data_IF_472027022673
#
_entry.id   IF_472027022673
#
_cell.length_a   1.000
_cell.length_b   1.000
_cell.length_c   1.000
_cell.angle_alpha   90.00
_cell.angle_beta   90.00
_cell.angle_gamma   90.00
#
_symmetry.space_group_name_H-M   'P 1'
#
loop_
_entity.id
_entity.type
_entity.pdbx_description
1 polymer ?
#
# COMPACT_ATOMS: atom_id res chain seq x y z
N UNK A 1 13.87 8.60 -7.32
CA UNK A 1 14.89 9.77 -7.83
C UNK A 1 16.42 9.07 -7.69
N UNK A 2 16.62 8.50 -6.35
CA UNK A 2 18.26 8.52 -6.42
C UNK A 2 18.35 7.47 -7.84
N UNK A 3 17.51 6.11 -7.37
CA UNK A 3 17.63 5.09 -8.41
C UNK A 3 17.94 4.92 -9.98
N UNK A 4 17.00 6.20 -10.31
CA UNK A 4 16.96 6.52 -11.97
C UNK A 4 17.67 7.91 -12.12
N UNK A 5 18.33 8.29 -11.50
CA UNK A 5 19.31 9.77 -11.52
C UNK A 5 18.05 10.79 -12.29
N UNK A 6 17.05 10.94 -11.77
CA UNK A 6 16.51 12.04 -12.39
C UNK A 6 14.69 12.14 -11.76
N UNK A 7 14.56 13.47 -12.21
CA UNK A 7 13.19 13.63 -10.97
C UNK A 7 12.17 13.91 -12.56
N UNK A 8 12.43 13.46 -13.49
CA UNK A 8 11.74 13.36 -14.89
C UNK A 8 10.90 12.03 -14.84
N UNK A 9 9.56 12.38 -14.94
CA UNK A 9 8.41 11.45 -15.10
C UNK A 9 8.57 10.79 -16.49
N UNK A 10 8.95 11.15 -17.67
CA UNK A 10 9.54 10.12 -18.26
C UNK A 10 10.52 9.05 -18.41
N UNK A 11 12.55 9.84 -17.57
CA UNK A 11 13.02 8.73 -16.78
C UNK A 11 11.81 7.35 -16.12
N UNK A 12 11.44 7.93 -15.60
CA UNK A 12 10.56 7.06 -14.91
C UNK A 12 9.66 5.84 -15.29
N UNK A 13 8.94 6.30 -16.57
CA UNK A 13 8.46 5.22 -17.42
C UNK A 13 9.52 4.56 -18.37
N UNK A 14 10.60 5.48 -18.35
CA UNK A 14 11.39 4.32 -19.48
C UNK A 14 12.48 3.58 -18.62
N UNK A 15 12.75 4.10 -17.67
CA UNK A 15 14.03 2.91 -16.66
C UNK A 15 13.40 2.22 -15.73
N UNK A 16 12.20 2.78 -15.04
CA UNK A 16 11.51 1.92 -13.62
C UNK A 16 10.14 1.33 -13.82
N UNK A 17 9.59 1.72 -15.12
CA UNK A 17 8.26 1.06 -15.31
C UNK A 17 8.55 -0.23 -16.67
N UNK A 18 8.37 -1.42 -16.19
CA UNK A 18 7.88 -2.40 -17.42
C UNK A 18 7.25 -2.40 -18.64
N UNK A 19 7.83 -2.64 -19.53
CA UNK A 19 7.50 -2.21 -21.26
C UNK A 19 7.71 -3.63 -22.28
N UNK A 20 7.54 -3.17 -22.67
CA UNK A 20 7.75 -4.25 -24.14
C UNK A 20 9.27 -4.34 -24.15
N UNK A 21 9.77 -3.16 -24.32
CA UNK A 21 11.61 -3.27 -24.52
C UNK A 21 12.58 -3.54 -23.45
N UNK A 22 12.18 -3.42 -22.65
CA UNK A 22 12.95 -3.57 -20.54
C UNK A 22 12.26 -4.84 -20.37
N UNK A 23 11.29 -5.53 -20.96
CA UNK A 23 11.29 -7.08 -20.06
C UNK A 23 12.43 -7.60 -20.13
N UNK A 24 12.67 -8.75 -19.19
CA UNK A 24 13.65 -9.52 -19.54
C UNK A 24 13.69 -10.82 -20.14
N UNK A 25 14.68 -11.36 -20.65
CA UNK A 25 15.24 -12.41 -21.86
C UNK A 25 14.30 -13.57 -21.55
N UNK A 26 13.45 -14.21 -22.52
CA UNK A 26 12.74 -14.97 -22.66
C UNK A 26 11.20 -14.83 -22.14
N UNK A 27 10.99 -13.48 -21.53
CA UNK A 27 9.46 -13.22 -21.16
C UNK A 27 8.94 -13.82 -23.04
N UNK A 28 7.37 -13.75 -22.22
CA UNK A 28 6.81 -14.53 -24.16
C UNK A 28 5.83 -13.22 -24.14
N UNK A 29 5.84 -13.48 -25.54
CA UNK A 29 5.47 -12.02 -26.10
C UNK A 29 4.39 -11.57 -25.76
N UNK A 30 3.02 -12.06 -25.29
CA UNK A 30 1.66 -11.94 -24.63
C UNK A 30 2.27 -10.84 -23.15
N UNK A 31 2.78 -11.33 -22.46
CA UNK A 31 3.13 -10.35 -21.29
C UNK A 31 4.02 -9.46 -21.37
N UNK A 32 4.95 -9.49 -22.63
CA UNK A 32 5.63 -8.43 -23.01
C UNK A 32 4.41 -6.89 -23.95
N UNK A 33 3.35 -7.39 -24.19
CA UNK A 33 2.32 -6.61 -24.30
C UNK A 33 1.43 -6.06 -23.51
N UNK A 34 1.34 -7.05 -22.40
CA UNK A 34 0.68 -6.52 -21.12
C UNK A 34 1.42 -5.53 -20.60
N UNK A 35 3.01 -5.64 -20.38
CA UNK A 35 3.82 -4.78 -19.82
C UNK A 35 3.41 -3.52 -20.75
N UNK A 36 3.59 -3.54 -21.25
CA UNK A 36 3.11 -2.34 -22.37
C UNK A 36 2.27 -1.59 -22.54
N UNK A 37 0.79 -2.50 -22.38
CA UNK A 37 -0.47 -1.98 -22.26
C UNK A 37 -0.27 -1.55 -20.59
N UNK A 38 0.03 -1.95 -19.78
CA UNK A 38 -0.01 -1.36 -18.23
C UNK A 38 1.01 -0.45 -18.66
N UNK A 39 1.69 -0.29 -18.82
CA UNK A 39 2.60 1.35 -19.29
C UNK A 39 1.86 2.49 -19.79
N UNK A 40 1.22 2.05 -20.87
CA UNK A 40 0.66 3.24 -21.33
C UNK A 40 -0.97 3.20 -20.31
N UNK A 41 -1.68 2.37 -20.17
CA UNK A 41 -2.52 2.80 -19.30
C UNK A 41 -1.88 4.07 -17.24
N UNK A 42 -1.02 3.33 -17.17
CA UNK A 42 -0.46 4.52 -16.15
C UNK A 42 -0.19 5.91 -16.80
N UNK A 43 0.82 6.11 -17.89
CA UNK A 43 0.47 7.27 -18.38
C UNK A 43 -0.74 7.75 -18.37
N UNK A 44 -1.51 7.42 -19.15
CA UNK A 44 -2.97 7.82 -18.75
C UNK A 44 -3.86 8.01 -17.42
N UNK A 45 -3.65 7.32 -16.37
CA UNK A 45 -3.61 7.67 -15.23
C UNK A 45 -3.28 8.76 -14.71
N UNK A 46 -2.15 8.76 -14.76
CA UNK A 46 -1.32 9.79 -14.49
C UNK A 46 -1.82 11.57 -15.02
N UNK A 47 -1.50 11.55 -16.40
CA UNK A 47 -1.86 13.28 -17.43
C UNK A 47 -3.31 12.73 -16.89
N UNK A 48 -4.60 12.31 -16.44
CA UNK A 48 -5.78 12.54 -16.09
C UNK A 48 -5.06 12.78 -14.55
N UNK A 49 -5.05 12.67 -13.79
CA UNK A 49 -4.40 12.85 -12.15
C UNK A 49 -4.47 14.70 -12.54
N UNK A 50 -3.03 14.82 -13.19
CA UNK A 50 -2.39 15.95 -12.94
C UNK A 50 -3.89 16.83 -13.96
N UNK A 51 -4.70 16.74 -15.20
CA UNK A 51 -5.62 17.03 -15.75
C UNK A 51 -6.60 17.69 -14.37
N UNK A 52 -6.85 16.76 -13.69
CA UNK A 52 -7.89 17.13 -12.81
C UNK A 52 -7.49 18.07 -11.51
N UNK A 53 -6.08 17.93 -10.86
CA UNK A 53 -5.50 18.92 -9.81
C UNK A 53 -5.65 20.20 -10.45
N UNK A 54 -4.77 20.27 -11.95
CA UNK A 54 -5.14 21.35 -12.74
C UNK A 54 -6.30 22.40 -12.37
N UNK A 55 -7.40 21.36 -12.82
CA UNK A 55 -8.97 21.93 -13.03
C UNK A 55 -9.23 22.48 -11.59
N UNK A 56 -8.92 21.56 -10.73
CA UNK A 56 -9.16 22.15 -9.20
C UNK A 56 -8.28 23.09 -8.69
N UNK A 57 -7.73 23.70 -9.11
CA UNK A 57 -6.22 24.66 -8.91
C UNK A 57 -5.63 24.07 -7.86
N UNK A 58 -5.23 22.77 -8.31
CA UNK A 58 -4.32 22.80 -7.19
C UNK A 58 -2.75 23.54 -6.71
N UNK A 59 -2.06 24.03 -5.91
CA UNK A 59 -1.38 25.26 -6.02
C UNK A 59 -0.11 24.75 -6.44
N UNK A 60 0.18 23.23 -6.44
CA UNK A 60 1.81 22.68 -6.62
C UNK A 60 1.49 22.19 -8.27
N UNK A 61 0.53 21.75 -8.36
CA UNK A 61 0.37 21.72 -10.13
C UNK A 61 0.17 23.02 -10.99
N UNK A 62 -0.41 23.97 -10.53
CA UNK A 62 -0.53 25.49 -11.23
C UNK A 62 0.88 25.85 -11.31
N UNK A 63 1.41 25.94 -9.67
CA UNK A 63 2.39 26.84 -9.66
C UNK A 63 3.76 25.95 -10.72
N UNK A 64 3.53 24.82 -11.03
CA UNK A 64 4.74 24.14 -12.07
C UNK A 64 3.98 24.72 -13.80
N UNK A 65 2.69 24.66 -13.95
CA UNK A 65 2.02 24.71 -15.43
C UNK A 65 2.02 26.68 -15.72
N UNK A 66 1.56 27.17 -14.75
CA UNK A 66 1.29 28.43 -14.96
C UNK A 66 2.81 29.40 -14.97
N UNK A 67 3.52 28.86 -14.28
CA UNK A 67 5.14 29.83 -14.16
C UNK A 67 5.98 29.22 -15.68
N UNK A 68 6.06 29.80 -16.24
CA UNK A 68 7.06 29.64 -17.62
C UNK A 68 8.91 29.57 -17.40
N UNK A 69 8.97 29.76 -16.08
CA UNK A 69 10.30 29.14 -15.68
C UNK A 69 10.25 27.60 -15.49
N UNK A 70 9.51 26.74 -15.20
CA UNK A 70 9.37 25.18 -15.09
C UNK A 70 8.83 24.84 -16.33
N UNK A 71 9.49 23.81 -16.81
CA UNK A 71 9.49 23.05 -18.26
C UNK A 71 7.88 21.31 -17.95
N UNK A 72 8.41 20.92 -16.45
CA UNK A 72 7.87 19.65 -16.18
C UNK A 72 7.47 19.81 -15.04
N UNK A 73 5.85 19.10 -14.59
CA UNK A 73 5.79 18.97 -12.99
C UNK A 73 7.33 18.03 -12.45
N UNK A 74 7.75 18.07 -11.52
CA UNK A 74 8.28 17.06 -10.89
C UNK A 74 7.48 15.92 -10.59
N UNK A 75 8.56 14.59 -10.22
CA UNK A 75 7.78 13.57 -9.84
C UNK A 75 7.12 13.44 -8.55
N UNK A 76 8.18 14.22 -7.96
CA UNK A 76 7.01 14.21 -6.25
C UNK A 76 6.18 15.03 -6.09
N UNK A 77 5.87 16.33 -6.56
CA UNK A 77 4.61 16.62 -7.19
C UNK A 77 3.28 16.21 -7.70
N UNK A 78 4.23 15.08 -8.91
CA UNK A 78 3.13 13.82 -8.96
C UNK A 78 2.24 12.95 -8.00
N UNK A 79 3.46 12.75 -7.28
CA UNK A 79 2.61 11.84 -5.97
C UNK A 79 2.06 12.24 -4.98
N UNK A 80 2.00 13.60 -4.36
CA UNK A 80 0.90 14.07 -3.87
C UNK A 80 -1.05 14.43 -4.36
N UNK A 81 -1.03 14.17 -5.78
CA UNK A 81 -2.11 14.02 -6.61
C UNK A 81 -2.80 12.79 -6.48
N UNK A 82 -1.96 11.93 -6.45
CA UNK A 82 -2.16 10.17 -6.42
C UNK A 82 -3.09 9.69 -6.07
N UNK A 83 -4.08 8.94 -6.24
CA UNK A 83 -4.83 8.45 -5.34
C UNK A 83 -3.99 7.20 -4.67
N UNK A 84 -4.51 6.50 -3.77
CA UNK A 84 -3.90 5.11 -3.50
C UNK A 84 -3.94 4.23 -3.72
N UNK A 85 -5.01 4.25 -4.97
CA UNK A 85 -5.77 3.64 -6.02
C UNK A 85 -4.62 3.45 -7.31
N UNK A 86 -4.06 4.34 -7.70
CA UNK A 86 -3.05 5.11 -8.79
C UNK A 86 -1.74 4.72 -8.27
N UNK A 87 -1.26 5.16 -6.91
CA UNK A 87 -0.02 4.71 -6.52
C UNK A 87 0.17 3.49 -6.22
N UNK A 88 -0.89 2.52 -5.93
CA UNK A 88 -0.34 0.71 -5.88
C UNK A 88 -0.11 0.67 -7.49
N UNK A 89 -1.01 0.97 -8.20
CA UNK A 89 -0.65 0.34 -9.57
C UNK A 89 0.09 0.89 -10.69
N UNK A 90 0.92 1.85 -10.21
CA UNK A 90 2.80 2.69 -10.34
C UNK A 90 3.04 1.67 -9.70
N UNK A 91 2.92 1.10 -8.73
CA UNK A 91 4.30 0.53 -7.95
C UNK A 91 3.64 -0.94 -8.56
N UNK A 92 2.57 -1.54 -9.15
CA UNK A 92 2.42 -2.70 -9.79
C UNK A 92 2.96 -2.72 -11.27
N UNK A 93 3.47 -1.36 -11.57
CA UNK A 93 4.04 -1.37 -13.04
C UNK A 93 5.62 -1.33 -13.21
N UNK A 94 5.93 -1.38 -12.16
CA UNK A 94 8.12 -1.01 -11.58
C UNK A 94 8.38 -2.84 -12.55
N UNK A 95 9.63 -2.39 -13.03
CA UNK A 95 10.18 -3.74 -12.93
C UNK A 95 10.35 -4.54 -12.00
N UNK A 96 10.75 -5.91 -11.75
CA UNK A 96 10.87 -6.62 -10.64
C UNK A 96 12.02 -5.89 -9.57
N UNK A 97 13.57 -5.70 -10.15
CA UNK A 97 14.79 -4.77 -10.13
C UNK A 97 14.36 -3.65 -9.08
N UNK A 98 13.19 -3.09 -9.79
CA UNK A 98 12.59 -1.53 -9.44
C UNK A 98 11.75 -1.63 -8.02
N UNK A 99 11.17 -2.91 -7.90
CA UNK A 99 10.25 -3.14 -6.76
C UNK A 99 10.95 -3.91 -5.56
N UNK A 100 12.40 -4.66 -6.43
CA UNK A 100 13.47 -5.03 -5.15
C UNK A 100 13.88 -3.83 -4.34
N UNK A 101 14.39 -3.06 -5.33
CA UNK A 101 15.00 -2.03 -4.89
C UNK A 101 14.16 -1.01 -3.70
N UNK A 102 13.11 -0.72 -4.34
CA UNK A 102 12.26 -0.16 -3.20
C UNK A 102 11.59 -0.49 -1.84
N UNK A 103 11.96 -1.89 -2.30
CA UNK A 103 11.41 -3.03 -0.99
C UNK A 103 12.35 -3.32 -0.07
N UNK A 104 13.73 -3.28 0.19
CA UNK A 104 14.95 -2.91 0.60
C UNK A 104 14.76 -1.61 0.81
N UNK A 105 14.40 -0.62 0.43
CA UNK A 105 14.93 0.31 0.74
C UNK A 105 14.35 0.82 2.25
N UNK A 106 12.38 0.64 2.07
CA UNK A 106 11.55 0.77 3.44
C UNK A 106 11.28 -0.47 4.00
N UNK A 107 12.33 -1.79 3.91
CA UNK A 107 12.72 -2.59 4.51
C UNK A 107 11.79 -3.93 4.71
N UNK A 108 10.84 -4.05 3.51
CA UNK A 108 10.07 -5.37 3.54
C UNK A 108 10.95 -6.12 3.31
N UNK A 109 10.84 -7.09 4.05
CA UNK A 109 11.30 -8.79 4.04
C UNK A 109 11.19 -9.47 2.59
N UNK A 110 11.90 -9.49 1.56
CA UNK A 110 11.83 -10.10 0.81
C UNK A 110 11.85 -11.72 1.07
N UNK A 111 12.22 -12.45 1.72
CA UNK A 111 12.28 -13.77 1.73
C UNK A 111 11.22 -14.60 1.68
N UNK A 112 10.16 -14.23 1.77
CA UNK A 112 8.71 -14.96 0.86
C UNK A 112 8.73 -14.49 -0.27
N UNK A 113 8.94 -13.25 -0.51
CA UNK A 113 8.37 -12.33 -1.67
C UNK A 113 9.23 -12.82 -3.11
N UNK A 114 8.80 -13.93 -3.58
CA UNK A 114 9.77 -14.44 -4.57
C UNK A 114 10.02 -13.41 -5.82
N UNK A 115 8.54 -12.66 -6.49
CA UNK A 115 7.99 -11.59 -7.36
C UNK A 115 7.74 -10.48 -6.90
N UNK A 116 8.43 -10.05 -5.77
CA UNK A 116 8.61 -8.32 -5.35
C UNK A 116 7.18 -8.02 -5.28
N UNK A 117 6.09 -8.59 -4.80
CA UNK A 117 4.67 -8.20 -5.25
C UNK A 117 4.31 -7.65 -3.89
N UNK A 118 4.71 -7.52 -2.95
CA UNK A 118 4.55 -7.61 -1.40
C UNK A 118 4.25 -5.71 -1.61
N UNK A 119 5.11 -5.34 -2.00
CA UNK A 119 5.38 -3.45 -2.63
C UNK A 119 3.87 -2.81 -2.36
N UNK A 120 3.17 -3.63 -3.45
CA UNK A 120 1.97 -3.01 -3.77
C UNK A 120 0.68 -3.58 -3.82
N UNK A 121 0.76 -5.01 -3.27
CA UNK A 121 -0.27 -5.72 -2.36
C UNK A 121 -0.67 -5.20 -1.23
N UNK A 122 0.04 -4.89 -0.46
CA UNK A 122 0.12 -4.57 0.56
C UNK A 122 -1.06 -2.75 0.50
N UNK A 123 -0.13 -2.50 -0.38
CA UNK A 123 -0.81 -0.66 -0.55
C UNK A 123 -2.49 -1.12 -0.98
N UNK A 124 -2.64 -2.15 -1.59
CA UNK A 124 -4.47 -2.67 -2.16
C UNK A 124 -5.01 -2.88 -1.24
N UNK A 125 -4.38 -3.42 -0.49
CA UNK A 125 -5.23 -4.37 1.04
C UNK A 125 -5.75 -3.12 2.14
N UNK A 126 -4.52 -1.95 2.29
CA UNK A 126 -4.82 -0.77 2.86
C UNK A 126 -5.83 -0.33 2.03
N UNK A 127 -5.91 0.39 0.85
CA UNK A 127 -6.48 1.21 0.19
C UNK A 127 -8.17 0.09 0.09
N UNK A 128 -7.86 -0.80 0.06
CA UNK A 128 -9.73 -1.32 0.05
C UNK A 128 -9.73 -1.19 1.53
N UNK A 129 -9.47 -1.20 2.97
CA UNK A 129 -9.67 -1.09 3.77
C UNK A 129 -10.33 0.39 4.07
N UNK A 130 -9.04 1.53 3.95
CA UNK A 130 -9.17 2.86 3.70
C UNK A 130 -10.74 3.06 3.14
N UNK A 131 -11.21 2.52 1.87
CA UNK A 131 -12.63 3.17 0.97
C UNK A 131 -13.09 2.27 2.03
N UNK A 132 -13.31 1.09 2.37
CA UNK A 132 -14.45 0.76 3.55
C UNK A 132 -14.95 1.51 4.46
N UNK A 133 -13.59 2.30 4.89
CA UNK A 133 -13.70 3.20 6.21
C UNK A 133 -14.73 4.47 5.46
N UNK A 134 -14.09 4.88 4.59
CA UNK A 134 -14.76 6.45 3.75
C UNK A 134 -15.87 6.37 3.29
N UNK A 135 -16.52 5.36 3.18
CA UNK A 135 -17.82 4.31 2.48
C UNK A 135 -18.78 4.07 3.43
N UNK A 136 -18.77 3.39 4.12
CA UNK A 136 -19.63 2.20 5.20
C UNK A 136 -19.54 2.58 6.69
N UNK A 137 -18.94 3.78 6.94
CA UNK A 137 -18.75 4.27 8.90
C UNK A 137 -18.10 3.81 9.24
N UNK A 138 -18.96 2.39 9.39
CA UNK A 138 -18.34 1.16 10.80
C UNK A 138 -17.47 0.14 9.69
N UNK A 139 -16.78 -0.46 10.80
CA UNK A 139 -16.10 -1.57 9.67
C UNK A 139 -16.09 -2.61 10.29
N UNK A 140 -17.08 -3.67 10.68
CA UNK A 140 -17.14 -4.77 11.89
C UNK A 140 -16.14 -6.12 11.55
N UNK A 141 -15.92 -6.46 10.09
CA UNK A 141 -15.54 -7.69 9.00
C UNK A 141 -14.72 -6.66 8.07
N UNK A 142 -14.04 -8.15 7.15
CA UNK A 142 -13.23 -8.15 5.86
C UNK A 142 -13.95 -8.40 4.84
N UNK A 143 -15.45 -8.18 4.96
CA UNK A 143 -16.05 -8.42 3.55
C UNK A 143 -15.59 -7.53 2.41
N UNK A 144 -15.09 -6.22 3.05
CA UNK A 144 -14.35 -5.04 2.27
C UNK A 144 -13.17 -5.76 1.04
N UNK A 145 -12.80 -6.67 1.44
CA UNK A 145 -11.18 -6.79 0.88
C UNK A 145 -11.81 -7.23 -0.83
N UNK A 146 -11.27 -6.38 -1.67
CA UNK A 146 -11.18 -6.90 -3.37
C UNK A 146 -10.16 -8.26 -3.39
N UNK A 147 -9.25 -8.04 -2.92
CA UNK A 147 -8.55 -9.69 -3.42
C UNK A 147 -8.48 -10.52 -2.33
N UNK A 148 -7.99 -11.56 -2.30
CA UNK A 148 -7.47 -12.51 -1.13
C UNK A 148 -6.17 -12.33 -1.21
N UNK A 149 -5.64 -12.24 -0.24
CA UNK A 149 -4.02 -12.18 0.46
C UNK A 149 -3.38 -13.30 0.27
N UNK A 150 -1.89 -13.13 -0.32
CA UNK A 150 -1.55 -13.76 -1.03
C UNK A 150 -0.63 -14.44 -0.04
N UNK A 151 -0.09 -16.09 -0.15
CA UNK A 151 0.97 -16.68 0.80
C UNK A 151 2.05 -15.96 1.13
N UNK A 152 2.50 -15.05 0.10
CA UNK A 152 3.83 -14.09 0.60
C UNK A 152 3.54 -13.44 1.38
N UNK A 153 2.15 -12.60 1.56
CA UNK A 153 1.47 -11.45 2.58
C UNK A 153 1.33 -12.02 3.99
N UNK A 154 1.09 -13.27 3.71
CA UNK A 154 0.52 -13.91 5.25
C UNK A 154 2.02 -13.91 5.92
N UNK A 155 3.14 -14.93 5.03
CA UNK A 155 4.25 -15.62 5.47
C UNK A 155 4.98 -14.12 6.07
N UNK A 156 5.81 -12.95 5.37
CA UNK A 156 5.55 -11.98 5.63
C UNK A 156 5.55 -11.46 7.10
N UNK A 157 4.09 -11.14 6.98
CA UNK A 157 3.60 -10.60 8.47
C UNK A 157 3.52 -11.49 9.62
N UNK A 158 3.85 -12.96 9.64
CA UNK A 158 4.16 -13.98 10.49
C UNK A 158 5.27 -13.41 11.27
N UNK A 159 6.44 -13.46 10.11
CA UNK A 159 7.82 -13.80 10.33
C UNK A 159 8.05 -12.15 10.86
N UNK A 160 7.59 -10.83 10.35
CA UNK A 160 8.23 -9.50 10.79
C UNK A 160 7.55 -9.26 12.22
N UNK A 161 6.47 -9.33 12.20
CA UNK A 161 5.63 -9.49 13.68
C UNK A 161 5.65 -10.39 14.51
N UNK A 162 6.10 -11.51 14.39
CA UNK A 162 5.97 -12.62 15.52
C UNK A 162 4.87 -13.28 15.78
N UNK A 163 3.92 -13.37 14.18
CA UNK A 163 2.25 -13.62 14.81
C UNK A 163 1.99 -15.03 14.49
N UNK A 164 1.23 -15.63 15.02
CA UNK A 164 1.24 -17.14 15.31
C UNK A 164 0.53 -17.63 13.70
N UNK A 165 -0.11 -16.63 13.09
CA UNK A 165 -0.82 -16.98 11.80
C UNK A 165 -1.46 -15.50 11.54
N UNK A 166 -1.78 -15.67 10.21
CA UNK A 166 -2.22 -14.41 9.63
C UNK A 166 -3.37 -15.01 8.60
N UNK A 167 -4.33 -14.53 8.64
CA UNK A 167 -5.37 -15.23 7.63
C UNK A 167 -6.58 -13.95 6.54
N UNK A 168 -6.01 -12.85 7.31
CA UNK A 168 -7.13 -11.36 6.92
C UNK A 168 -8.69 -11.76 7.01
N UNK A 169 -9.22 -12.80 7.52
CA UNK A 169 -10.56 -12.86 8.31
C UNK A 169 -10.97 -11.63 9.09
N UNK A 170 -10.08 -11.06 9.86
CA UNK A 170 -10.70 -10.45 10.56
C UNK A 170 -9.91 -8.70 10.82
N UNK A 171 -10.57 -7.70 11.53
CA UNK A 171 -9.87 -6.57 11.02
C UNK A 171 -8.34 -6.83 11.84
N UNK A 172 -8.36 -7.69 12.57
CA UNK A 172 -7.10 -7.87 13.73
C UNK A 172 -5.79 -7.69 12.88
N UNK A 173 -6.45 -8.76 11.41
CA UNK A 173 -5.43 -8.51 10.75
C UNK A 173 -4.68 -7.62 9.83
N UNK A 174 -5.53 -6.84 9.47
CA UNK A 174 -5.21 -5.23 8.78
C UNK A 174 -4.63 -4.65 9.84
N UNK A 175 -4.97 -4.46 11.26
CA UNK A 175 -3.80 -3.78 12.41
C UNK A 175 -3.11 -4.15 12.69
N UNK A 176 -2.46 -5.33 12.36
CA UNK A 176 -1.23 -5.52 12.08
C UNK A 176 -0.34 -5.61 10.83
N UNK A 177 -0.99 -5.24 10.03
CA UNK A 177 -0.54 -4.93 8.46
C UNK A 177 -0.64 -3.18 8.78
N UNK A 178 -1.57 -2.70 9.25
CA UNK A 178 -0.99 -0.89 9.39
C UNK A 178 -0.09 -0.76 10.56
N UNK A 179 0.13 -1.79 11.77
CA UNK A 179 1.50 -1.55 12.51
C UNK A 179 2.74 -1.91 11.92
N UNK A 180 2.68 -2.73 11.12
CA UNK A 180 3.82 -3.62 10.04
C UNK A 180 4.52 -2.51 8.94
N UNK A 181 3.50 -1.36 8.41
CA UNK A 181 3.59 -0.38 7.76
C UNK A 181 4.33 1.02 8.61
N UNK A 182 3.55 1.23 9.78
CA UNK A 182 4.67 2.55 10.78
C UNK A 182 5.70 2.01 11.14
N UNK A 183 6.17 0.63 11.25
CA UNK A 183 7.49 0.07 11.52
C UNK A 183 8.22 0.57 10.41
N UNK A 184 7.60 -0.21 8.79
CA UNK A 184 8.44 0.01 7.99
C UNK A 184 8.67 1.61 7.88
N UNK A 185 7.89 2.82 7.81
CA UNK A 185 8.19 4.33 7.79
C UNK A 185 8.68 4.62 8.86
N UNK A 186 9.40 3.88 10.16
CA UNK A 186 10.03 4.25 11.08
C UNK A 186 9.67 5.53 11.87
N UNK A 187 8.12 5.43 12.10
CA UNK A 187 7.27 5.79 13.50
C UNK A 187 7.68 5.37 14.54
N UNK A 188 7.53 5.86 15.82
CA UNK A 188 8.13 5.74 17.12
C UNK A 188 7.26 4.32 17.76
N UNK A 189 8.02 3.42 18.32
CA UNK A 189 8.03 2.06 19.46
C UNK A 189 6.75 2.97 20.07
N UNK A 190 6.72 4.17 20.41
CA UNK A 190 5.67 4.83 21.38
C UNK A 190 4.19 4.93 21.06
N UNK A 191 4.18 5.80 19.83
CA UNK A 191 3.41 6.14 18.98
C UNK A 191 2.75 4.42 18.18
N UNK A 192 3.33 3.67 17.85
CA UNK A 192 2.84 2.50 17.55
C UNK A 192 2.18 1.68 18.66
N UNK A 193 2.55 1.23 19.63
CA UNK A 193 2.02 1.12 20.99
C UNK A 193 1.51 1.63 21.28
N UNK A 194 0.72 2.75 21.21
CA UNK A 194 -0.30 4.32 21.42
C UNK A 194 -1.24 3.78 20.87
N UNK A 195 -1.22 3.61 19.43
CA UNK A 195 -2.06 3.26 18.44
C UNK A 195 -2.66 1.61 18.55
N UNK A 196 -2.21 0.65 19.23
CA UNK A 196 -2.48 -0.61 19.38
C UNK A 196 -3.48 -0.70 20.70
N UNK A 197 -3.21 0.24 21.58
CA UNK A 197 -3.77 0.70 22.76
C UNK A 197 -5.37 1.40 22.53
N UNK A 198 -5.13 2.19 21.66
CA UNK A 198 -6.55 3.30 21.26
C UNK A 198 -6.95 2.01 21.01
N UNK A 199 -7.17 1.54 19.87
CA UNK A 199 -8.01 0.52 19.19
C UNK A 199 -8.29 -0.88 20.06
N UNK A 200 -7.25 -1.24 20.95
CA UNK A 200 -8.18 -2.29 22.20
C UNK A 200 -8.81 -1.61 22.96
N UNK A 201 -8.52 -0.28 23.25
CA UNK A 201 -9.65 0.31 24.21
C UNK A 201 -11.09 0.78 23.28
N UNK A 202 -10.98 0.78 22.47
CA UNK A 202 -12.65 0.81 21.76
C UNK A 202 -13.19 -0.51 21.48
N UNK A 203 -12.01 -1.60 21.34
CA UNK A 203 -12.76 -2.68 21.17
C UNK A 203 -13.45 -3.33 22.52
N UNK A 204 -12.40 -2.84 23.44
CA UNK A 204 -13.28 -3.30 25.02
C UNK A 204 -14.76 -2.48 24.95
N UNK A 205 -14.48 -1.55 24.67
CA UNK A 205 -15.77 -0.52 25.04
C UNK A 205 -16.79 -0.66 24.06
N UNK A 206 -17.31 -1.30 22.53
CA UNK A 206 -18.13 -1.45 22.05
C UNK A 206 -18.20 -3.28 22.53
N UNK A 207 -16.94 -4.09 23.00
CA UNK A 207 -17.55 -4.67 23.66
C UNK A 207 -18.69 -4.87 24.81
N UNK A 208 -18.45 -3.51 25.64
CA UNK A 208 -19.57 -3.58 26.75
C UNK A 208 -20.71 -2.84 26.92
N UNK A 209 -20.72 -2.45 25.23
CA UNK A 209 -21.71 -1.78 24.37
C UNK A 209 -22.98 -2.59 24.58
N UNK A 210 -22.52 -4.18 24.21
CA UNK A 210 -23.24 -4.53 23.24
C UNK A 210 -24.04 -5.93 23.93
N UNK A 211 -24.50 -6.78 23.01
CA UNK A 211 -25.05 -7.82 23.62
C UNK A 211 -23.56 -8.91 23.67
N UNK A 212 -23.47 -9.73 24.37
CA UNK A 212 -22.16 -10.71 24.15
C UNK A 212 -22.33 -11.56 23.04
N UNK A 213 -23.26 -12.13 22.46
CA UNK A 213 -23.97 -12.84 21.45
C UNK A 213 -23.41 -12.04 19.90
N UNK A 214 -23.59 -10.93 20.09
CA UNK A 214 -23.02 -9.28 19.23
C UNK A 214 -21.90 -9.60 18.70
N UNK A 215 -20.88 -9.02 20.45
CA UNK A 215 -19.82 -9.19 20.57
C UNK A 215 -18.84 -10.39 20.13
N UNK A 216 -18.93 -11.53 20.32
CA UNK A 216 -18.70 -12.80 19.94
C UNK A 216 -18.93 -13.07 18.11
N UNK A 217 -19.64 -12.11 17.41
CA UNK A 217 -19.32 -12.45 15.80
C UNK A 217 -18.45 -11.21 15.81
N UNK A 218 -18.39 -10.05 16.25
CA UNK A 218 -17.72 -9.34 15.41
C UNK A 218 -15.92 -9.13 15.96
N UNK A 219 -15.56 -9.48 17.25
CA UNK A 219 -15.01 -9.81 18.33
C UNK A 219 -14.29 -11.46 17.70
N UNK A 220 -13.30 -11.87 17.70
CA UNK A 220 -12.50 -12.89 17.27
C UNK A 220 -11.88 -13.42 18.97
N UNK A 221 -12.29 -14.64 19.54
CA UNK A 221 -11.69 -14.72 20.57
C UNK A 221 -10.22 -14.53 21.10
N UNK A 222 -9.20 -14.63 20.14
CA UNK A 222 -7.96 -14.14 20.48
C UNK A 222 -7.15 -13.00 20.28
N UNK A 223 -7.97 -11.87 19.76
CA UNK A 223 -7.61 -10.32 19.39
C UNK A 223 -6.68 -10.25 20.72
N UNK A 224 -6.98 -9.62 21.68
CA UNK A 224 -6.34 -9.31 22.78
C UNK A 224 -5.37 -10.49 22.78
N UNK A 225 -4.90 -11.31 23.04
CA UNK A 225 -4.01 -11.95 23.11
C UNK A 225 -2.80 -12.07 21.84
N UNK A 226 -3.56 -11.70 20.52
CA UNK A 226 -2.84 -11.04 19.37
C UNK A 226 -2.14 -9.61 19.34
N UNK A 227 -2.95 -8.81 20.28
CA UNK A 227 -2.74 -7.42 20.55
C UNK A 227 -1.59 -7.23 21.02
N UNK A 228 -1.77 -8.45 22.04
CA UNK A 228 -0.73 -8.16 23.33
C UNK A 228 0.65 -8.79 22.43
N UNK A 229 1.05 -10.14 21.75
CA UNK A 229 1.99 -10.48 20.68
C UNK A 229 3.11 -9.71 20.02
N UNK A 230 1.46 -8.12 19.38
CA UNK A 230 1.90 -7.27 18.58
C UNK A 230 2.91 -6.30 19.24
N UNK A 231 2.36 -5.87 20.30
CA UNK A 231 2.62 -5.22 21.53
C UNK A 231 4.12 -5.46 21.91
N UNK A 232 4.41 -6.34 21.82
CA UNK A 232 5.57 -7.03 22.37
C UNK A 232 6.83 -7.28 20.89
N UNK A 233 6.37 -7.07 19.51
CA UNK A 233 7.01 -7.45 18.83
C UNK A 233 7.36 -5.69 18.21
N UNK A 234 7.08 -5.13 18.89
CA UNK A 234 7.25 -3.76 18.21
C UNK A 234 8.42 -2.74 19.38
#
# INVERSE_FOLDING_TARGET
MSEIDSSSIYDMYDKAISSYKNAPAGTREDIKKKYQNNKLNLQGSIQNAIAAAYRKENPKITHFYNNVNYNEVPLWAIFEILTMGDFGYLLSCLTIDMREKVSRTIGINLSSDTYRELLYKYVYALKDLRNAIAHNDVVYDTRFKKMDPSRPMKQCLILEMGMPYINFKTIGDYIILICYYLKLLKVSKTEIKSFIREFEKITREYESSVNPNVSAITIHPDLFSRLNILKNSI
#
